data_IF_812249345833
#
_entry.id   IF_812249345833
#
_cell.length_a   1.000
_cell.length_b   1.000
_cell.length_c   1.000
_cell.angle_alpha   90.00
_cell.angle_beta   90.00
_cell.angle_gamma   90.00
#
_symmetry.space_group_name_H-M   'P 1'
#
loop_
_entity.id
_entity.type
_entity.pdbx_description
1 polymer ?
#
# COMPACT_ATOMS: atom_id res chain seq x y z
N UNK A 1 43.61 9.87 18.60
CA UNK A 1 44.40 8.53 17.51
C UNK A 1 42.96 7.97 16.33
N UNK A 2 42.92 8.36 15.32
CA UNK A 2 43.75 8.74 14.58
C UNK A 2 42.86 9.82 13.51
N UNK A 3 42.71 11.25 13.84
CA UNK A 3 44.35 11.71 12.54
C UNK A 3 43.12 12.00 11.40
N UNK A 4 42.57 13.43 10.67
CA UNK A 4 44.00 13.58 10.15
C UNK A 4 44.49 13.42 8.81
N UNK A 5 43.82 13.09 7.98
CA UNK A 5 44.14 14.10 6.53
C UNK A 5 42.99 14.81 5.52
N UNK A 6 42.95 16.16 6.51
CA UNK A 6 43.88 17.32 5.74
C UNK A 6 43.68 17.51 4.48
N UNK A 7 43.11 18.54 3.26
CA UNK A 7 43.73 19.33 2.75
C UNK A 7 43.66 19.21 1.18
N UNK A 8 43.10 19.67 0.41
CA UNK A 8 43.18 21.06 0.14
C UNK A 8 42.02 21.58 -1.11
N UNK A 9 41.63 22.77 -1.35
CA UNK A 9 42.44 23.92 -1.22
C UNK A 9 41.23 25.07 -1.54
N UNK A 10 40.78 25.90 -1.11
CA UNK A 10 40.81 27.22 -1.05
C UNK A 10 41.02 27.73 -2.37
N UNK A 11 39.82 28.89 -2.31
CA UNK A 11 39.56 30.41 -2.30
C UNK A 11 39.59 31.00 -3.47
N UNK A 12 38.85 32.09 -3.93
CA UNK A 12 39.11 33.24 -2.63
C UNK A 12 37.77 33.98 -2.98
N UNK A 13 37.19 34.41 -2.25
CA UNK A 13 37.21 36.02 -1.75
C UNK A 13 36.83 37.29 -2.56
N UNK A 14 35.49 37.26 -2.00
CA UNK A 14 34.37 38.92 -2.53
C UNK A 14 33.77 39.06 -1.82
N UNK A 15 33.58 39.96 -0.93
CA UNK A 15 32.67 41.30 -0.67
C UNK A 15 31.69 40.95 0.15
N UNK A 16 31.09 41.44 1.26
CA UNK A 16 30.21 40.91 2.39
C UNK A 16 28.96 41.70 1.92
N UNK A 17 27.90 40.73 2.60
CA UNK A 17 25.93 41.18 2.44
C UNK A 17 25.43 40.94 3.88
N UNK A 18 25.19 41.01 4.96
CA UNK A 18 25.17 40.51 6.33
C UNK A 18 24.15 39.91 6.14
N UNK A 19 24.39 38.39 7.19
CA UNK A 19 23.46 37.40 7.22
C UNK A 19 22.04 37.65 7.71
N UNK A 20 21.92 39.13 8.41
CA UNK A 20 20.60 39.25 9.44
C UNK A 20 19.53 39.05 8.91
N UNK A 21 19.19 39.43 7.38
CA UNK A 21 17.99 39.18 6.85
C UNK A 21 16.98 38.26 6.28
N UNK A 22 17.62 36.75 6.19
CA UNK A 22 17.52 36.24 4.71
C UNK A 22 17.18 34.47 5.67
N UNK A 23 17.49 34.70 7.55
CA UNK A 23 16.83 33.59 7.97
C UNK A 23 15.32 33.33 8.45
N UNK A 24 13.97 34.26 7.61
CA UNK A 24 12.73 34.96 8.44
C UNK A 24 12.32 34.26 6.93
N UNK A 25 12.63 34.00 5.69
CA UNK A 25 12.13 34.20 4.20
C UNK A 25 12.04 32.58 3.60
N UNK A 26 12.89 31.55 4.60
CA UNK A 26 12.65 29.44 3.48
C UNK A 26 12.26 29.02 4.70
N UNK A 27 11.38 29.52 5.66
CA UNK A 27 10.95 28.09 6.57
C UNK A 27 9.56 28.05 4.69
N UNK A 28 9.70 27.09 4.40
CA UNK A 28 9.41 26.11 3.50
C UNK A 28 8.51 25.46 3.79
N UNK A 29 7.63 25.03 4.72
CA UNK A 29 6.81 24.51 5.26
C UNK A 29 5.68 24.20 4.44
N UNK A 30 6.23 23.31 3.16
CA UNK A 30 5.34 22.58 2.14
C UNK A 30 5.06 21.19 3.05
N UNK A 31 3.60 21.33 3.21
CA UNK A 31 3.26 20.25 3.87
C UNK A 31 2.00 20.75 4.55
N UNK A 32 0.81 21.48 3.95
CA UNK A 32 -0.63 21.14 4.54
C UNK A 32 -1.45 22.01 3.76
N UNK A 33 -1.59 22.95 2.82
CA UNK A 33 -2.43 23.75 2.29
C UNK A 33 -3.19 23.74 1.77
N UNK A 34 -3.82 22.21 1.04
CA UNK A 34 -5.28 22.10 0.99
C UNK A 34 -5.71 21.08 1.70
N UNK A 35 -7.15 21.33 1.98
CA UNK A 35 -7.88 20.72 2.61
C UNK A 35 -8.51 19.07 2.09
N UNK A 36 -8.40 18.08 2.41
CA UNK A 36 -8.81 16.82 1.60
C UNK A 36 -10.35 17.23 1.15
N UNK A 37 -9.94 16.81 -0.24
CA UNK A 37 -11.06 17.76 -1.18
C UNK A 37 -12.38 16.56 -0.97
N UNK A 38 -11.97 15.54 -0.70
CA UNK A 38 -13.46 14.07 -0.31
C UNK A 38 -13.09 13.76 1.16
N UNK A 39 -14.17 13.87 2.08
CA UNK A 39 -14.13 12.91 2.63
C UNK A 39 -13.69 11.45 2.57
N UNK A 40 -12.74 10.22 2.62
CA UNK A 40 -12.36 9.44 2.18
C UNK A 40 -13.63 8.14 2.81
N UNK A 41 -14.40 7.91 2.36
CA UNK A 41 -15.20 6.08 2.61
C UNK A 41 -14.54 5.84 2.87
N UNK A 42 -14.80 4.69 3.54
CA UNK A 42 -13.81 3.54 3.25
C UNK A 42 -14.88 2.57 2.60
N UNK A 43 -13.44 1.96 1.22
CA UNK A 43 -14.05 1.39 -0.21
C UNK A 43 -14.31 0.10 0.56
N UNK A 44 -15.57 -0.63 -0.29
CA UNK A 44 -16.00 -2.33 -0.22
C UNK A 44 -15.42 -2.64 -0.93
N UNK A 45 -14.87 -3.81 -0.80
CA UNK A 45 -13.56 -4.80 -1.24
C UNK A 45 -14.03 -6.06 -1.73
N UNK A 46 -14.23 -6.75 -2.75
CA UNK A 46 -14.39 -8.24 -2.99
C UNK A 46 -13.53 -8.87 -3.46
N UNK A 47 -12.64 -10.14 -2.59
CA UNK A 47 -11.69 -10.70 -2.69
C UNK A 47 -12.03 -12.23 -3.14
N UNK A 48 -11.24 -12.71 -3.87
CA UNK A 48 -11.40 -13.89 -4.01
C UNK A 48 -10.31 -14.99 -4.68
N UNK A 49 -9.91 -15.64 -4.24
CA UNK A 49 -8.94 -16.90 -4.96
C UNK A 49 -9.25 -17.38 -6.51
N UNK A 50 -8.16 -17.83 -7.42
CA UNK A 50 -8.42 -18.47 -8.45
C UNK A 50 -7.91 -19.73 -8.52
N UNK A 51 -8.48 -20.72 -9.00
CA UNK A 51 -8.13 -22.22 -9.00
C UNK A 51 -8.32 -22.74 -10.08
N UNK A 52 -8.22 -24.32 -10.38
CA UNK A 52 -8.53 -24.95 -10.99
C UNK A 52 -8.94 -26.32 -10.52
N UNK A 53 -10.43 -26.82 -10.04
CA UNK A 53 -10.64 -28.05 -9.07
C UNK A 53 -10.15 -29.60 -9.69
N UNK A 54 -9.54 -29.59 -10.64
CA UNK A 54 -8.92 -30.96 -11.31
C UNK A 54 -7.23 -30.68 -10.02
N UNK A 55 -6.64 -29.72 -9.89
CA UNK A 55 -5.48 -29.73 -8.93
C UNK A 55 -5.92 -30.12 -7.47
N UNK A 56 -6.94 -30.56 -7.12
CA UNK A 56 -7.54 -30.21 -5.78
C UNK A 56 -7.03 -32.10 -5.30
N UNK A 57 -7.09 -32.31 -6.32
CA UNK A 57 -6.90 -34.35 -5.74
C UNK A 57 -5.74 -34.95 -5.94
N UNK A 58 -4.66 -33.81 -6.92
CA UNK A 58 -3.67 -34.38 -7.17
C UNK A 58 -2.41 -34.14 -5.94
N UNK A 59 -2.62 -32.40 -5.20
CA UNK A 59 -1.61 -32.36 -4.02
C UNK A 59 -2.56 -31.95 -2.84
N UNK A 60 -2.70 -33.02 -1.86
CA UNK A 60 -3.46 -32.71 -0.77
C UNK A 60 -2.93 -31.61 0.24
N UNK A 61 -3.45 -30.90 1.04
CA UNK A 61 -3.31 -29.75 1.51
C UNK A 61 -2.90 -28.06 0.70
N UNK A 62 -3.17 -28.53 -0.36
CA UNK A 62 -2.97 -27.30 -1.50
C UNK A 62 -3.94 -26.63 -1.14
N UNK A 63 -5.17 -26.57 -1.51
CA UNK A 63 -6.30 -25.96 -1.29
C UNK A 63 -6.28 -25.24 0.01
N UNK A 64 -6.32 -25.74 0.93
CA UNK A 64 -5.80 -25.67 2.62
C UNK A 64 -4.74 -24.39 2.66
N UNK A 65 -3.78 -24.56 2.10
CA UNK A 65 -3.01 -23.91 2.07
C UNK A 65 -2.93 -22.16 1.66
N UNK A 66 -3.75 -22.31 -0.19
CA UNK A 66 -3.75 -21.61 -0.16
C UNK A 66 -4.95 -20.70 0.21
N UNK A 67 -6.36 -21.19 0.54
CA UNK A 67 -7.57 -20.27 1.08
C UNK A 67 -6.72 -19.98 2.47
N UNK A 68 -5.63 -19.64 3.24
CA UNK A 68 -4.96 -19.58 4.16
C UNK A 68 -4.33 -18.21 3.93
N UNK A 69 -3.33 -18.41 2.56
CA UNK A 69 -3.36 -17.39 1.95
C UNK A 69 -4.19 -15.63 1.85
N UNK A 70 -4.94 -16.32 1.03
CA UNK A 70 -5.84 -15.66 0.98
C UNK A 70 -6.85 -15.07 2.21
N UNK A 71 -7.25 -15.79 3.27
CA UNK A 71 -7.61 -15.24 4.60
C UNK A 71 -6.19 -14.37 4.84
N UNK A 72 -4.90 -14.67 4.69
CA UNK A 72 -3.82 -13.91 5.55
C UNK A 72 -3.83 -12.66 4.80
N UNK A 73 -4.28 -12.39 3.37
CA UNK A 73 -4.43 -11.19 2.58
C UNK A 73 -5.45 -9.98 3.19
N UNK A 74 -6.78 -10.88 3.23
CA UNK A 74 -8.15 -10.30 3.78
C UNK A 74 -7.78 -9.75 5.32
N UNK A 75 -7.21 -10.28 6.06
CA UNK A 75 -6.31 -9.23 6.91
C UNK A 75 -5.29 -8.43 7.07
N UNK A 76 -4.84 -8.21 6.50
CA UNK A 76 -3.85 -7.11 6.08
C UNK A 76 -4.79 -6.15 5.28
N UNK A 77 -5.75 -6.35 4.33
CA UNK A 77 -6.71 -5.34 3.89
C UNK A 77 -7.76 -4.93 4.52
N UNK A 78 -8.28 -5.56 5.27
CA UNK A 78 -9.16 -4.95 6.48
C UNK A 78 -8.88 -3.80 6.91
N UNK A 79 -7.52 -3.03 7.39
CA UNK A 79 -6.86 -2.05 7.89
C UNK A 79 -7.34 -0.93 6.88
N UNK A 80 -7.47 -1.23 5.69
CA UNK A 80 -8.04 0.12 5.21
C UNK A 80 -9.37 -0.07 3.72
N UNK A 81 -9.83 -1.26 3.93
CA UNK A 81 -11.15 -1.56 3.45
C UNK A 81 -12.44 -2.41 4.46
N UNK A 82 -13.60 -2.27 4.06
CA UNK A 82 -14.00 -3.41 3.97
C UNK A 82 -14.27 -4.42 2.93
N UNK A 83 -13.49 -5.67 3.74
CA UNK A 83 -13.81 -6.87 2.69
C UNK A 83 -14.01 -7.80 2.62
N UNK A 84 -14.95 -8.40 1.27
CA UNK A 84 -15.34 -9.25 1.91
C UNK A 84 -15.08 -10.57 1.10
N UNK A 85 -14.26 -11.80 1.51
CA UNK A 85 -13.55 -12.22 0.85
C UNK A 85 -14.42 -14.16 0.67
N UNK A 86 -14.38 -14.33 -0.51
CA UNK A 86 -15.08 -15.60 -1.10
C UNK A 86 -14.56 -16.57 -0.94
N UNK A 87 -13.42 -16.90 -1.03
CA UNK A 87 -12.89 -17.95 -0.79
C UNK A 87 -12.30 -18.58 -2.43
N UNK A 88 -12.03 -19.82 -2.04
CA UNK A 88 -11.06 -20.04 -3.80
C UNK A 88 -12.89 -20.18 -4.89
N UNK A 89 -12.19 -19.64 -6.14
CA UNK A 89 -13.39 -19.74 -7.47
C UNK A 89 -12.61 -20.55 -8.27
N UNK A 90 -13.20 -22.17 -8.47
CA UNK A 90 -12.34 -23.07 -9.15
C UNK A 90 -13.11 -23.67 -10.38
N UNK A 91 -14.17 -23.19 -10.31
CA UNK A 91 -14.61 -23.49 -11.65
C UNK A 91 -16.39 -22.30 -11.68
N UNK A 92 -16.82 -22.66 -13.08
CA UNK A 92 -17.60 -21.70 -14.04
C UNK A 92 -18.86 -21.32 -12.65
N UNK A 93 -19.75 -22.00 -12.31
CA UNK A 93 -20.57 -22.31 -10.98
C UNK A 93 -20.27 -21.37 -10.00
N UNK A 94 -18.63 -21.50 -9.72
CA UNK A 94 -18.49 -21.08 -8.51
C UNK A 94 -18.70 -19.31 -8.40
N UNK A 95 -17.99 -19.28 -9.96
CA UNK A 95 -17.72 -18.23 -10.07
C UNK A 95 -19.01 -17.16 -10.35
N UNK A 96 -20.28 -17.56 -10.94
CA UNK A 96 -21.28 -16.74 -11.12
C UNK A 96 -22.34 -16.85 -9.62
N UNK A 97 -21.92 -17.77 -8.93
CA UNK A 97 -22.22 -17.64 -7.50
C UNK A 97 -21.65 -16.15 -6.82
N UNK A 98 -20.27 -16.59 -6.68
CA UNK A 98 -19.35 -15.07 -6.08
C UNK A 98 -19.99 -14.08 -6.69
N UNK A 99 -20.03 -14.09 -8.22
CA UNK A 99 -20.52 -12.69 -8.56
C UNK A 99 -21.96 -12.31 -8.36
N UNK A 100 -23.10 -12.72 -7.65
CA UNK A 100 -24.21 -12.81 -7.54
C UNK A 100 -24.00 -12.24 -5.93
N UNK A 101 -23.48 -13.26 -4.76
CA UNK A 101 -23.01 -12.66 -4.00
C UNK A 101 -22.21 -10.85 -3.15
N UNK A 102 -20.90 -10.84 -4.74
CA UNK A 102 -20.38 -9.30 -4.38
C UNK A 102 -21.93 -8.43 -4.95
N UNK A 103 -22.62 -8.58 -5.51
CA UNK A 103 -23.51 -7.64 -6.41
C UNK A 103 -24.55 -7.68 -4.84
N UNK A 104 -24.94 -8.53 -4.17
CA UNK A 104 -25.97 -8.12 -2.82
C UNK A 104 -25.13 -7.66 -2.00
N UNK A 105 -23.39 -7.82 -2.07
CA UNK A 105 -22.62 -6.97 -0.75
C UNK A 105 -22.67 -5.63 -1.26
N UNK A 106 -23.17 -5.12 -2.51
CA UNK A 106 -22.92 -4.00 -3.04
C UNK A 106 -20.95 -3.81 -2.83
N UNK A 107 -20.41 -4.39 -3.99
CA UNK A 107 -18.93 -4.87 -4.09
C UNK A 107 -18.36 -4.89 -5.27
#
# INVERSE_FOLDING_TARGET
>A
MSELTRRGFLGTAGAGFGAAGWGSLMSFQAGGLLPRLREGKRPRVGLYSIGHERYWEQFAGLLERLLGYGRFIESRMKAWADVYYAGMVDHEAKARRVADEFRRQDV
#
